data_IF_542440805519
#
_entry.id   IF_542440805519
#
_cell.length_a   1.000
_cell.length_b   1.000
_cell.length_c   1.000
_cell.angle_alpha   90.00
_cell.angle_beta   90.00
_cell.angle_gamma   90.00
#
_symmetry.space_group_name_H-M   'P 1'
#
loop_
_entity.id
_entity.type
_entity.pdbx_description
1 polymer ?
#
# COMPACT_ATOMS: atom_id res chain seq x y z
N UNK A 1 -20.22 -17.70 15.71
CA UNK A 1 -20.73 -17.49 16.97
C UNK A 1 -20.90 -19.02 17.64
N UNK A 2 -20.56 -19.05 18.86
CA UNK A 2 -21.40 -20.55 19.31
C UNK A 2 -22.39 -20.07 20.45
N UNK A 3 -23.19 -21.35 20.73
CA UNK A 3 -24.39 -21.11 21.72
C UNK A 3 -23.89 -22.27 23.16
N UNK A 4 -23.30 -21.41 24.04
CA UNK A 4 -23.16 -21.87 25.52
C UNK A 4 -24.01 -22.57 26.31
N UNK A 5 -24.32 -23.24 26.83
CA UNK A 5 -24.84 -24.15 28.16
C UNK A 5 -24.32 -24.32 29.33
N UNK A 6 -24.90 -24.16 30.31
CA UNK A 6 -24.48 -24.57 31.51
C UNK A 6 -26.34 -25.19 32.35
N UNK A 7 -25.94 -25.95 33.19
CA UNK A 7 -27.02 -26.11 34.51
C UNK A 7 -26.55 -26.09 35.87
N UNK A 8 -26.94 -25.79 36.65
CA UNK A 8 -27.07 -25.61 37.74
C UNK A 8 -28.08 -26.72 38.81
N UNK A 9 -27.32 -27.11 39.75
CA UNK A 9 -27.69 -28.48 40.46
C UNK A 9 -29.20 -27.42 41.52
N UNK A 10 -28.89 -26.97 41.72
CA UNK A 10 -30.15 -25.97 42.91
C UNK A 10 -31.10 -25.44 41.93
N UNK A 11 -30.87 -25.33 40.73
CA UNK A 11 -31.88 -25.05 39.30
C UNK A 11 -31.95 -23.18 39.28
N UNK A 12 -31.22 -22.80 39.97
CA UNK A 12 -30.72 -21.34 39.36
C UNK A 12 -30.66 -20.82 38.39
N UNK A 13 -31.04 -19.77 37.96
CA UNK A 13 -30.63 -18.86 36.77
C UNK A 13 -29.83 -18.50 36.36
N UNK A 14 -28.82 -18.90 35.42
CA UNK A 14 -27.32 -19.01 35.09
C UNK A 14 -27.06 -17.69 33.97
N UNK A 15 -26.32 -17.20 34.07
CA UNK A 15 -26.35 -15.94 32.88
C UNK A 15 -24.37 -15.95 32.79
N UNK A 16 -24.04 -16.15 31.34
CA UNK A 16 -22.89 -15.95 31.06
C UNK A 16 -22.44 -14.82 30.77
N UNK A 17 -21.25 -14.70 30.66
CA UNK A 17 -19.57 -13.89 30.29
C UNK A 17 -18.19 -14.29 29.47
N UNK A 18 -18.00 -13.61 28.80
CA UNK A 18 -16.43 -14.72 27.74
C UNK A 18 -15.21 -13.26 28.06
N UNK A 19 -14.44 -13.78 27.78
CA UNK A 19 -13.19 -12.87 28.17
C UNK A 19 -12.61 -13.83 26.71
N UNK A 20 -11.44 -12.98 26.03
CA UNK A 20 -10.31 -13.55 25.00
C UNK A 20 -8.96 -12.51 24.96
N UNK A 21 -7.81 -13.35 24.75
CA UNK A 21 -6.69 -12.48 24.94
C UNK A 21 -6.37 -11.40 24.10
N UNK A 22 -6.80 -11.24 23.23
CA UNK A 22 -6.74 -10.54 21.78
C UNK A 22 -7.78 -10.25 21.18
N UNK A 23 -8.24 -8.96 20.97
CA UNK A 23 -9.88 -8.78 20.42
C UNK A 23 -10.78 -9.12 21.21
N UNK A 24 -12.35 -8.83 20.94
CA UNK A 24 -13.39 -8.93 21.44
C UNK A 24 -14.18 -10.49 22.01
N UNK A 25 -14.54 -10.56 23.15
CA UNK A 25 -15.82 -11.48 23.35
C UNK A 25 -16.96 -10.93 23.80
N UNK A 26 -18.29 -11.31 23.46
CA UNK A 26 -19.55 -10.89 23.73
C UNK A 26 -20.46 -12.01 23.73
N UNK A 27 -21.20 -11.96 25.05
CA UNK A 27 -22.53 -13.17 24.81
C UNK A 27 -23.78 -11.92 24.93
N UNK A 28 -24.59 -12.72 24.25
CA UNK A 28 -26.04 -12.21 24.23
C UNK A 28 -26.74 -13.15 24.49
N UNK A 29 -27.39 -13.61 25.84
CA UNK A 29 -28.29 -14.60 26.20
C UNK A 29 -27.47 -15.90 26.59
N UNK A 30 -27.41 -16.56 25.73
CA UNK A 30 -26.53 -18.15 25.32
C UNK A 30 -25.68 -17.54 23.96
N UNK A 31 -25.43 -16.82 23.29
CA UNK A 31 -25.14 -16.91 22.46
C UNK A 31 -23.20 -16.17 21.99
N UNK A 32 -21.87 -16.62 22.45
CA UNK A 32 -21.04 -15.89 22.29
C UNK A 32 -20.52 -15.87 20.72
N UNK A 33 -20.00 -14.52 21.00
CA UNK A 33 -19.26 -14.10 19.46
C UNK A 33 -17.95 -13.71 20.16
N UNK A 34 -16.55 -13.92 19.20
CA UNK A 34 -15.86 -13.63 19.10
C UNK A 34 -15.36 -12.71 17.82
N UNK A 35 -14.70 -12.02 18.12
CA UNK A 35 -14.12 -10.96 17.00
C UNK A 35 -12.47 -10.94 17.21
N UNK A 36 -11.76 -11.65 16.84
CA UNK A 36 -10.24 -11.40 16.90
C UNK A 36 -9.41 -9.75 16.29
N UNK A 37 -8.92 -9.52 16.99
CA UNK A 37 -8.57 -8.00 16.68
C UNK A 37 -8.26 -8.05 15.31
N UNK A 38 -7.72 -6.95 14.38
CA UNK A 38 -7.51 -6.72 13.04
C UNK A 38 -5.92 -6.93 13.03
N UNK A 39 -5.57 -7.90 11.78
CA UNK A 39 -4.25 -8.60 11.31
C UNK A 39 -4.19 -9.57 12.47
N UNK A 40 -4.95 -10.06 13.28
CA UNK A 40 -4.51 -11.04 13.98
C UNK A 40 -4.81 -12.51 13.41
N UNK A 41 -3.78 -13.24 13.22
CA UNK A 41 -3.41 -14.75 13.16
C UNK A 41 -2.65 -15.68 14.67
N UNK A 42 -3.19 -16.90 14.81
CA UNK A 42 -2.77 -17.78 16.09
C UNK A 42 -3.79 -18.51 16.64
N UNK A 43 -3.57 -18.54 17.86
CA UNK A 43 -4.55 -19.47 18.76
C UNK A 43 -4.86 -17.99 20.00
N UNK A 44 -6.03 -18.04 20.32
CA UNK A 44 -6.44 -17.37 20.74
C UNK A 44 -7.03 -18.03 22.30
N UNK A 45 -6.95 -17.79 23.53
CA UNK A 45 -7.69 -18.47 24.64
C UNK A 45 -8.49 -17.58 24.79
N UNK A 46 -9.90 -18.36 24.32
CA UNK A 46 -11.64 -18.07 24.71
C UNK A 46 -11.44 -18.34 26.47
N UNK A 47 -11.83 -18.03 27.30
CA UNK A 47 -13.08 -18.01 28.54
C UNK A 47 -14.22 -17.72 28.72
N UNK A 48 -14.75 -18.65 29.27
CA UNK A 48 -16.49 -18.18 29.09
C UNK A 48 -16.64 -18.45 30.75
N UNK A 49 -17.55 -17.27 31.43
CA UNK A 49 -17.56 -17.89 32.65
C UNK A 49 -19.61 -17.51 32.99
N UNK A 50 -19.90 -18.52 33.65
CA UNK A 50 -20.93 -19.11 33.89
C UNK A 50 -21.24 -18.93 35.08
N UNK A 51 -22.30 -17.91 35.82
CA UNK A 51 -22.86 -17.08 36.90
C UNK A 51 -23.82 -17.31 37.36
N UNK A 52 -24.53 -17.69 38.75
CA UNK A 52 -26.11 -18.10 38.83
C UNK A 52 -26.33 -16.84 39.96
N UNK A 53 -25.32 -15.72 39.79
CA UNK A 53 -25.18 -14.32 41.03
C UNK A 53 -24.57 -14.81 42.87
N UNK A 54 -24.38 -15.62 42.76
CA UNK A 54 -23.83 -16.06 44.28
C UNK A 54 -22.05 -16.85 43.82
N UNK A 55 -22.23 -17.53 42.86
CA UNK A 55 -21.08 -18.73 42.79
C UNK A 55 -20.58 -18.59 41.03
N UNK A 56 -19.50 -18.11 40.66
CA UNK A 56 -18.74 -18.91 39.57
C UNK A 56 -18.21 -19.66 38.74
N UNK A 57 -18.48 -20.39 37.78
CA UNK A 57 -17.86 -21.89 36.93
C UNK A 57 -17.06 -21.58 35.55
N UNK A 58 -16.02 -21.29 35.21
CA UNK A 58 -15.52 -20.80 34.12
C UNK A 58 -14.46 -22.07 33.12
N UNK A 59 -14.52 -22.05 31.76
CA UNK A 59 -14.21 -22.87 30.94
C UNK A 59 -13.56 -22.33 30.11
N UNK A 60 -12.55 -22.83 29.18
CA UNK A 60 -11.73 -22.24 28.48
C UNK A 60 -11.69 -23.10 27.24
N UNK A 61 -11.27 -22.27 26.44
CA UNK A 61 -11.38 -22.89 25.06
C UNK A 61 -10.00 -22.07 24.32
N UNK A 62 -9.21 -22.67 23.13
CA UNK A 62 -8.47 -22.70 22.05
C UNK A 62 -9.35 -22.16 20.55
N UNK A 63 -9.23 -20.57 20.23
CA UNK A 63 -9.64 -20.57 19.03
C UNK A 63 -8.47 -20.06 17.78
N UNK A 64 -8.92 -20.94 17.18
CA UNK A 64 -7.67 -20.90 15.88
C UNK A 64 -7.78 -20.12 14.79
N UNK A 65 -7.75 -18.67 15.08
CA UNK A 65 -7.47 -17.73 13.78
C UNK A 65 -6.48 -17.92 12.58
N UNK A 66 -6.78 -18.30 11.39
CA UNK A 66 -5.99 -18.39 10.19
C UNK A 66 -5.82 -17.05 9.86
N UNK A 67 -4.22 -17.36 9.53
CA UNK A 67 -3.82 -16.21 8.73
C UNK A 67 -4.23 -15.79 7.27
N UNK A 68 -4.71 -14.91 7.10
CA UNK A 68 -5.14 -14.49 6.04
C UNK A 68 -4.48 -13.22 5.12
N UNK A 69 -3.85 -13.54 3.71
CA UNK A 69 -2.87 -12.69 3.38
C UNK A 69 -3.05 -11.08 2.92
N UNK A 70 -2.83 -10.17 3.33
CA UNK A 70 -3.24 -8.82 3.10
C UNK A 70 -2.32 -8.14 1.91
N UNK A 71 -2.69 -7.15 1.14
CA UNK A 71 -1.70 -6.40 0.24
C UNK A 71 -0.82 -5.36 1.16
N UNK A 72 0.35 -5.40 0.48
CA UNK A 72 1.40 -4.32 0.53
C UNK A 72 1.10 -3.44 0.62
N UNK A 73 1.44 -2.26 1.62
CA UNK A 73 0.92 -0.57 1.27
C UNK A 73 2.24 0.07 1.00
N UNK A 74 2.21 1.11 0.09
CA UNK A 74 3.64 1.53 -0.39
C UNK A 74 3.44 2.68 0.30
N UNK A 75 4.44 3.71 0.87
CA UNK A 75 4.57 4.40 2.13
C UNK A 75 4.18 5.80 0.89
N UNK A 76 3.34 6.85 1.32
CA UNK A 76 3.07 7.64 0.58
C UNK A 76 4.65 8.95 0.29
N UNK A 77 4.05 9.08 -1.47
CA UNK A 77 5.15 9.48 -2.17
C UNK A 77 4.23 11.48 -2.20
N UNK A 78 4.86 12.17 -1.89
CA UNK A 78 4.72 13.65 -2.23
C UNK A 78 4.85 13.77 -4.01
N UNK A 79 4.12 14.60 -4.34
CA UNK A 79 4.69 15.69 -5.67
C UNK A 79 6.24 15.86 -5.29
N UNK A 80 6.78 15.53 -6.74
CA UNK A 80 8.24 15.68 -6.87
C UNK A 80 8.39 16.69 -7.92
N UNK A 81 9.74 17.21 -8.07
CA UNK A 81 10.13 17.83 -9.12
C UNK A 81 11.76 17.58 -10.01
N UNK A 82 11.54 17.48 -11.18
CA UNK A 82 13.00 17.43 -12.04
C UNK A 82 13.46 18.52 -13.04
N UNK A 83 14.65 18.68 -13.41
CA UNK A 83 14.51 19.22 -14.49
C UNK A 83 14.33 18.52 -15.72
N UNK A 84 14.06 19.53 -17.00
CA UNK A 84 14.26 18.36 -18.48
C UNK A 84 15.51 17.72 -18.44
N UNK A 85 15.33 16.76 -19.33
CA UNK A 85 16.99 15.75 -19.51
C UNK A 85 17.56 15.14 -18.33
N UNK A 86 16.91 15.30 -17.58
CA UNK A 86 17.68 14.90 -15.68
C UNK A 86 16.60 13.40 -15.41
N UNK A 87 17.30 12.22 -14.89
CA UNK A 87 17.10 11.24 -14.36
C UNK A 87 16.42 11.94 -13.02
N UNK A 88 15.18 11.76 -12.59
CA UNK A 88 14.46 11.14 -11.44
C UNK A 88 14.61 10.14 -10.59
N UNK A 89 15.39 10.03 -9.21
CA UNK A 89 15.52 8.57 -8.74
C UNK A 89 14.83 8.66 -7.23
N UNK A 90 14.60 8.05 -6.61
CA UNK A 90 13.97 8.04 -5.38
C UNK A 90 14.04 6.56 -4.72
N UNK A 91 13.69 6.75 -3.64
CA UNK A 91 13.93 5.36 -2.79
C UNK A 91 12.72 4.57 -2.27
N UNK A 92 12.24 3.97 -2.79
CA UNK A 92 10.43 3.30 -2.39
C UNK A 92 10.40 3.01 -0.97
N UNK A 93 9.74 2.65 -0.29
CA UNK A 93 9.46 1.54 0.95
C UNK A 93 8.02 1.12 0.96
N UNK A 94 7.55 0.60 1.41
CA UNK A 94 6.54 -0.26 1.67
C UNK A 94 6.30 -1.05 2.66
N UNK A 95 5.31 -1.20 3.43
CA UNK A 95 5.21 -2.38 4.56
C UNK A 95 4.34 -3.10 4.12
N UNK A 96 4.83 -4.43 5.01
CA UNK A 96 3.45 -5.84 4.67
C UNK A 96 2.60 -6.04 6.21
N UNK A 97 1.99 -6.28 6.30
CA UNK A 97 0.86 -6.29 7.84
C UNK A 97 1.66 -8.17 7.88
N UNK A 98 1.62 -9.06 7.23
CA UNK A 98 1.85 -10.53 7.29
C UNK A 98 3.52 -10.55 7.02
N UNK A 99 4.22 -9.28 7.20
CA UNK A 99 5.95 -9.60 6.85
C UNK A 99 6.71 -10.06 6.10
N UNK A 100 5.91 -10.21 4.92
CA UNK A 100 6.24 -10.85 3.43
C UNK A 100 7.09 -9.80 2.90
N UNK A 101 7.92 -10.55 1.92
CA UNK A 101 9.00 -9.67 1.25
C UNK A 101 8.30 -8.81 -0.01
N UNK A 102 8.36 -7.93 -0.11
CA UNK A 102 7.70 -6.84 -0.92
C UNK A 102 8.83 -6.61 -2.13
N UNK A 103 8.32 -6.61 -3.34
CA UNK A 103 8.76 -6.46 -4.67
C UNK A 103 8.13 -5.26 -5.12
N UNK A 104 8.90 -4.10 -6.22
CA UNK A 104 8.61 -3.04 -6.15
C UNK A 104 8.11 -3.30 -8.31
N UNK A 105 7.39 -2.42 -8.77
CA UNK A 105 7.39 -1.89 -9.95
C UNK A 105 6.49 -0.46 -10.40
N UNK A 106 6.86 -0.18 -11.42
CA UNK A 106 6.70 1.40 -11.67
C UNK A 106 5.75 1.43 -12.90
N UNK A 107 5.22 2.21 -13.20
CA UNK A 107 5.07 3.29 -14.33
C UNK A 107 4.34 4.41 -14.79
N UNK A 108 4.72 4.66 -15.79
CA UNK A 108 4.07 6.59 -16.36
C UNK A 108 3.12 6.62 -16.95
N UNK A 109 2.30 7.66 -17.22
CA UNK A 109 1.26 7.76 -17.69
C UNK A 109 1.67 8.24 -19.58
N UNK A 110 3.05 8.77 -19.42
CA UNK A 110 3.53 8.91 -21.09
C UNK A 110 4.56 9.94 -20.64
N UNK A 111 5.40 10.29 -21.83
CA UNK A 111 6.00 11.49 -21.71
C UNK A 111 7.45 11.41 -20.70
N UNK A 112 7.85 10.25 -21.20
CA UNK A 112 8.91 9.32 -20.53
C UNK A 112 9.19 7.58 -20.14
N UNK A 113 9.97 7.55 -19.52
CA UNK A 113 9.90 5.96 -19.02
C UNK A 113 10.29 5.66 -17.17
N UNK A 114 9.56 4.44 -17.20
CA UNK A 114 10.13 4.88 -15.43
C UNK A 114 10.86 3.61 -15.24
N UNK A 115 11.55 2.89 -14.43
CA UNK A 115 11.99 1.70 -13.76
C UNK A 115 12.43 1.49 -12.75
N UNK A 116 12.49 0.23 -11.87
CA UNK A 116 12.93 -0.04 -10.92
C UNK A 116 13.86 -1.09 -10.67
N UNK A 117 14.73 -0.96 -9.55
CA UNK A 117 15.97 -1.62 -9.55
C UNK A 117 15.91 -2.04 -8.01
N UNK A 118 15.07 -3.28 -7.60
CA UNK A 118 15.42 -3.24 -5.84
C UNK A 118 14.59 -2.36 -5.54
N UNK A 119 15.09 -1.41 -4.43
CA UNK A 119 13.76 -0.02 -3.88
C UNK A 119 14.09 1.30 -4.89
N UNK A 120 15.23 1.08 -5.70
CA UNK A 120 15.36 2.13 -6.47
C UNK A 120 14.33 2.74 -7.67
N UNK A 121 13.62 3.60 -7.61
CA UNK A 121 12.55 4.23 -8.77
C UNK A 121 13.80 5.10 -9.38
N UNK A 122 13.89 4.77 -10.72
CA UNK A 122 14.34 5.47 -11.69
C UNK A 122 13.16 6.09 -12.74
N UNK A 123 13.18 7.55 -13.04
CA UNK A 123 11.80 8.03 -14.04
C UNK A 123 12.95 9.26 -15.02
N UNK A 124 12.98 8.81 -16.27
CA UNK A 124 13.62 8.91 -17.26
C UNK A 124 12.75 10.16 -18.14
N UNK A 125 12.39 11.55 -18.20
CA UNK A 125 11.65 11.98 -18.98
C UNK A 125 11.80 11.77 -20.37
N UNK A 126 10.58 12.13 -21.23
CA UNK A 126 11.33 12.61 -22.87
C UNK A 126 11.77 13.56 -22.61
N UNK A 127 13.03 13.45 -23.77
CA UNK A 127 13.73 14.77 -24.10
C UNK A 127 13.08 15.62 -24.37
N UNK A 128 13.35 16.64 -23.95
CA UNK A 128 13.09 18.12 -24.60
C UNK A 128 11.19 18.61 -23.38
N UNK A 129 10.87 17.43 -22.79
CA UNK A 129 9.34 17.42 -22.31
C UNK A 129 9.50 18.15 -21.06
N UNK A 130 8.75 19.05 -20.79
CA UNK A 130 8.14 19.69 -19.64
C UNK A 130 6.89 19.55 -19.45
N UNK A 131 6.65 19.74 -18.08
CA UNK A 131 5.03 19.36 -17.72
C UNK A 131 5.03 18.07 -16.50
N UNK A 132 3.97 17.58 -16.49
CA UNK A 132 3.53 16.79 -15.55
C UNK A 132 3.32 15.46 -16.00
N UNK A 133 4.18 14.05 -15.40
CA UNK A 133 4.03 13.08 -15.60
C UNK A 133 3.36 12.19 -13.96
N UNK A 134 2.52 11.50 -14.16
CA UNK A 134 1.74 10.69 -13.67
C UNK A 134 2.71 9.37 -13.23
N UNK A 135 3.30 9.64 -11.90
CA UNK A 135 4.22 8.18 -11.44
C UNK A 135 3.13 6.86 -10.72
N UNK A 136 3.06 6.16 -11.55
CA UNK A 136 2.81 5.05 -10.56
C UNK A 136 3.42 3.95 -9.97
N UNK A 137 3.44 3.84 -8.71
CA UNK A 137 4.49 2.54 -7.99
C UNK A 137 3.38 1.52 -7.09
N UNK A 138 3.45 0.40 -7.69
CA UNK A 138 2.83 -0.94 -7.30
C UNK A 138 4.60 -1.76 -6.58
N UNK A 139 3.66 -2.23 -4.88
CA UNK A 139 4.29 -2.86 -4.32
C UNK A 139 3.16 -4.74 -4.25
N UNK A 140 4.34 -5.37 -4.36
CA UNK A 140 3.69 -6.49 -4.74
C UNK A 140 4.25 -7.79 -3.52
N UNK A 141 4.15 -8.16 -2.89
CA UNK A 141 3.98 -9.69 -2.12
C UNK A 141 4.28 -10.97 -2.69
N UNK A 142 3.81 -10.75 -3.93
CA UNK A 142 3.57 -12.07 -5.14
C UNK A 142 2.19 -12.53 -5.10
N UNK A 143 1.30 -12.37 -4.22
CA UNK A 143 -0.10 -12.65 -3.83
C UNK A 143 -0.93 -11.37 -4.72
N UNK A 144 -0.72 -10.62 -3.62
CA UNK A 144 -1.54 -9.42 -3.77
C UNK A 144 -0.49 -8.00 -3.85
N UNK A 145 -1.19 -7.27 -4.29
CA UNK A 145 0.06 -5.74 -4.71
C UNK A 145 -1.22 -4.53 -4.27
N UNK A 146 -0.10 -3.47 -3.25
CA UNK A 146 -0.43 -2.12 -3.03
C UNK A 146 0.22 -1.32 -4.22
N UNK A 147 -0.47 0.08 -4.37
CA UNK A 147 -0.03 1.11 -5.26
C UNK A 147 -0.09 2.04 -4.51
N UNK A 148 0.76 3.34 -4.94
CA UNK A 148 0.40 4.74 -4.95
C UNK A 148 1.02 5.49 -6.05
N UNK A 149 0.36 6.68 -6.10
CA UNK A 149 0.65 7.62 -6.69
C UNK A 149 0.82 9.19 -7.02
N UNK A 150 2.00 9.61 -7.59
CA UNK A 150 2.76 10.87 -7.39
C UNK A 150 2.97 11.65 -8.55
N UNK A 151 2.63 12.99 -8.58
CA UNK A 151 2.99 13.75 -9.70
C UNK A 151 4.38 14.51 -9.84
N UNK A 152 5.11 13.75 -10.76
CA UNK A 152 6.69 14.44 -10.93
C UNK A 152 6.39 15.69 -12.41
N UNK A 153 6.58 16.94 -11.46
CA UNK A 153 6.87 18.19 -12.10
C UNK A 153 8.03 18.40 -13.01
N UNK A 154 8.06 17.97 -14.77
CA UNK A 154 9.63 18.40 -15.29
C UNK A 154 9.55 19.16 -15.44
N UNK A 155 10.49 20.18 -15.22
CA UNK A 155 10.86 21.74 -15.04
C UNK A 155 11.42 21.89 -16.34
N UNK A 156 11.34 22.99 -17.01
CA UNK A 156 11.84 23.73 -18.62
C UNK A 156 13.57 24.18 -18.15
N UNK A 157 14.16 23.74 -18.62
CA UNK A 157 15.54 24.23 -19.37
C UNK A 157 16.05 25.42 -20.53
N UNK A 158 16.45 26.16 -20.54
CA UNK A 158 16.86 26.92 -21.46
C UNK A 158 17.63 25.71 -22.73
N UNK A 159 17.41 25.78 -24.15
CA UNK A 159 18.07 25.02 -24.65
C UNK A 159 18.24 26.37 -25.54
N UNK A 160 19.73 25.98 -26.54
CA UNK A 160 20.40 26.85 -27.45
C UNK A 160 19.38 27.00 -28.74
N UNK A 161 18.87 27.81 -29.56
CA UNK A 161 18.37 27.67 -31.07
C UNK A 161 19.05 26.95 -31.88
N UNK A 162 18.68 26.12 -32.89
CA UNK A 162 19.54 25.69 -33.91
C UNK A 162 19.44 26.20 -35.04
N UNK A 163 19.98 26.00 -35.61
CA UNK A 163 19.97 26.94 -37.35
C UNK A 163 19.54 25.62 -37.80
N UNK A 164 18.43 25.63 -38.72
CA UNK A 164 18.68 24.75 -39.74
C UNK A 164 20.02 25.06 -41.20
N UNK A 165 20.23 23.85 -41.41
CA UNK A 165 21.38 23.94 -42.65
C UNK A 165 21.32 25.15 -43.92
N UNK A 166 21.92 25.87 -44.13
CA UNK A 166 22.16 26.70 -44.99
C UNK A 166 22.54 26.31 -46.14
N UNK A 167 21.88 25.98 -47.03
CA UNK A 167 22.80 24.92 -48.41
C UNK A 167 23.35 26.47 -48.64
N UNK A 168 24.58 26.08 -49.40
CA UNK A 168 25.69 26.62 -50.27
C UNK A 168 24.64 27.79 -51.79
N UNK A 169 25.38 29.11 -51.30
CA UNK A 169 24.56 30.08 -52.20
C UNK A 169 25.84 30.66 -53.18
N UNK A 170 24.82 31.18 -54.15
CA UNK A 170 25.71 31.55 -55.21
C UNK A 170 25.45 32.76 -55.87
N UNK A 171 26.25 33.87 -55.87
CA UNK A 171 25.65 34.97 -56.33
C UNK A 171 26.70 35.82 -57.59
N UNK A 172 26.39 36.74 -58.41
CA UNK A 172 27.42 37.42 -59.30
C UNK A 172 27.88 39.01 -58.30
N UNK A 173 29.36 39.27 -58.74
CA UNK A 173 29.57 40.11 -58.48
C UNK A 173 28.92 41.32 -58.30
N UNK A 174 28.54 42.47 -57.61
CA UNK A 174 28.25 43.34 -57.23
C UNK A 174 26.16 43.21 -57.17
N UNK A 175 26.27 41.92 -56.92
CA UNK A 175 24.76 41.77 -56.03
C UNK A 175 24.83 41.20 -54.51
N UNK A 176 23.80 41.33 -54.04
CA UNK A 176 23.34 41.11 -52.65
C UNK A 176 22.40 40.17 -52.76
N UNK A 177 22.86 39.02 -51.33
CA UNK A 177 21.98 37.86 -51.00
C UNK A 177 20.80 38.26 -50.00
N UNK A 178 19.68 37.62 -50.17
CA UNK A 178 18.60 38.19 -49.05
C UNK A 178 17.85 36.97 -48.76
N UNK A 179 18.26 36.35 -47.93
CA UNK A 179 17.54 35.09 -47.09
C UNK A 179 16.68 35.27 -46.97
#
# INVERSE_FOLDING_TARGET
TLDLSASDVDGDDVTFSASVDSGSATVDGSTLTVSPAADFNGDLTVTVTADDGELEGSSSFTLTVNAVNDAPVVDAIDSQSVAEDTDFVLTLSASDVDGDDVTFSSSVDGNGSASVDGTTLTVTPATDYNGNITVTVSASDGSLAGTDSFILTVNAVNDAPVIDGIAGQTIDEDSSLTL
#
